data_IF_023676025394
#
_entry.id   IF_023676025394
#
_cell.length_a   1.000
_cell.length_b   1.000
_cell.length_c   1.000
_cell.angle_alpha   90.00
_cell.angle_beta   90.00
_cell.angle_gamma   90.00
#
_symmetry.space_group_name_H-M   'P 1'
#
loop_
_entity.id
_entity.type
_entity.pdbx_description
1 polymer ?
#
# COMPACT_ATOMS: atom_id res chain seq x y z
N UNK A 1 -20.29 -8.03 11.20
CA UNK A 1 -19.49 -6.86 10.62
C UNK A 1 -18.40 -8.18 10.19
N UNK A 2 -18.14 -8.24 9.31
CA UNK A 2 -17.58 -9.13 8.36
C UNK A 2 -15.83 -8.13 8.15
N UNK A 3 -14.97 -8.70 8.96
CA UNK A 3 -13.80 -7.88 8.14
C UNK A 3 -13.18 -9.21 7.24
N UNK A 4 -13.69 -9.05 6.13
CA UNK A 4 -13.59 -9.06 4.80
C UNK A 4 -12.15 -8.77 4.22
N UNK A 5 -11.16 -8.96 4.33
CA UNK A 5 -10.14 -8.41 4.18
C UNK A 5 -10.12 -9.79 2.53
N UNK A 6 -9.89 -8.78 1.15
CA UNK A 6 -10.17 -8.51 0.02
C UNK A 6 -8.89 -10.12 -0.47
N UNK A 7 -9.10 -10.61 -1.25
CA UNK A 7 -8.10 -11.65 -1.03
C UNK A 7 -6.97 -11.52 -1.80
N UNK A 8 -6.49 -10.04 -2.70
CA UNK A 8 -5.43 -9.25 -2.63
C UNK A 8 -4.98 -8.82 -1.26
N UNK A 9 -5.73 -8.38 -0.03
CA UNK A 9 -5.41 -8.21 1.19
C UNK A 9 -4.25 -9.59 1.71
N UNK A 10 -5.25 -10.40 1.70
CA UNK A 10 -4.91 -11.69 2.82
C UNK A 10 -3.80 -11.98 1.89
N UNK A 11 -3.41 -12.22 0.53
CA UNK A 11 -2.15 -12.74 -0.21
C UNK A 11 -1.04 -11.95 0.20
N UNK A 12 -1.16 -10.61 0.17
CA UNK A 12 -0.22 -9.46 0.69
C UNK A 12 0.18 -10.18 2.01
N UNK A 13 -0.43 -9.83 3.00
CA UNK A 13 -0.36 -10.08 4.72
C UNK A 13 0.61 -11.37 5.01
N UNK A 14 -0.40 -12.55 3.42
CA UNK A 14 0.54 -13.71 4.15
C UNK A 14 1.67 -13.12 3.37
N UNK A 15 2.25 -13.38 2.22
CA UNK A 15 3.57 -12.80 1.55
C UNK A 15 4.40 -11.95 2.45
N UNK A 16 3.86 -11.07 3.18
CA UNK A 16 4.74 -10.14 4.44
C UNK A 16 4.77 -11.45 5.35
N UNK A 17 4.22 -12.09 6.00
CA UNK A 17 4.20 -12.78 6.78
C UNK A 17 5.52 -13.57 6.77
N UNK A 18 5.30 -14.43 5.34
CA UNK A 18 6.29 -15.27 5.06
C UNK A 18 7.65 -14.82 5.00
N UNK A 19 7.97 -13.68 4.52
CA UNK A 19 9.15 -13.25 4.10
C UNK A 19 9.78 -12.41 5.54
N UNK A 20 8.70 -12.15 6.64
CA UNK A 20 9.39 -11.48 7.96
C UNK A 20 9.82 -12.63 8.79
N UNK A 21 8.94 -13.68 9.03
CA UNK A 21 9.92 -15.21 9.65
C UNK A 21 11.16 -15.67 9.08
N UNK A 22 11.20 -15.41 7.39
CA UNK A 22 12.42 -15.75 6.94
C UNK A 22 13.59 -14.81 6.98
N UNK A 23 13.59 -13.61 7.47
CA UNK A 23 14.08 -12.71 7.53
C UNK A 23 14.40 -12.61 9.09
N UNK A 24 13.85 -12.83 9.87
CA UNK A 24 13.90 -13.39 11.44
C UNK A 24 14.56 -14.45 11.91
N UNK A 25 14.58 -15.78 11.22
CA UNK A 25 15.40 -16.58 10.90
C UNK A 25 17.16 -16.73 10.07
N UNK A 26 17.14 -16.05 8.95
CA UNK A 26 18.45 -15.58 8.64
C UNK A 26 19.26 -14.67 8.94
N UNK A 27 18.54 -13.73 9.44
CA UNK A 27 19.08 -12.13 9.74
C UNK A 27 19.94 -11.61 8.75
N UNK A 28 19.25 -12.11 7.40
CA UNK A 28 20.04 -11.61 6.55
C UNK A 28 19.41 -10.24 6.05
N UNK A 29 20.05 -9.22 5.71
CA UNK A 29 19.91 -7.51 5.15
C UNK A 29 18.78 -7.79 3.81
N UNK A 30 19.18 -8.26 2.92
CA UNK A 30 18.29 -8.83 1.63
C UNK A 30 16.84 -9.48 2.04
N UNK A 31 16.74 -10.08 2.73
CA UNK A 31 15.63 -10.65 3.81
C UNK A 31 15.01 -9.76 4.18
N UNK A 32 15.63 -9.00 5.52
CA UNK A 32 14.76 -7.74 6.05
C UNK A 32 14.54 -7.14 5.32
N UNK A 33 15.00 -6.35 3.88
CA UNK A 33 14.40 -5.44 2.90
C UNK A 33 13.12 -6.07 2.21
N UNK A 34 13.49 -7.28 1.39
CA UNK A 34 12.41 -8.07 0.99
C UNK A 34 11.12 -8.23 2.11
N UNK A 35 10.96 -8.64 3.17
CA UNK A 35 9.80 -8.52 4.34
C UNK A 35 9.59 -7.26 4.36
N UNK A 36 10.57 -5.76 4.37
CA UNK A 36 9.50 -4.56 4.59
C UNK A 36 8.75 -4.04 3.50
N UNK A 37 10.00 -4.42 2.18
CA UNK A 37 8.89 -4.31 0.77
C UNK A 37 7.56 -5.17 0.72
N UNK A 38 7.21 -6.02 1.11
CA UNK A 38 5.95 -6.96 1.28
C UNK A 38 5.28 -6.07 2.21
N UNK A 39 5.79 -5.46 3.33
CA UNK A 39 4.92 -4.95 4.19
C UNK A 39 4.11 -3.74 3.79
N UNK A 40 4.87 -2.47 2.99
CA UNK A 40 4.73 -1.72 2.47
C UNK A 40 3.56 -2.04 1.38
N UNK A 41 3.39 -2.96 0.75
CA UNK A 41 2.21 -3.30 -0.05
C UNK A 41 1.25 -3.78 0.67
N UNK A 42 0.98 -4.38 1.48
CA UNK A 42 0.08 -4.71 2.63
C UNK A 42 -0.48 -3.50 3.52
N UNK A 43 0.26 -2.74 3.77
CA UNK A 43 -0.27 -1.44 4.12
C UNK A 43 -0.88 -0.42 3.24
N UNK A 44 -0.24 -0.33 2.41
CA UNK A 44 -0.57 0.39 1.40
C UNK A 44 -2.33 -0.34 1.13
N UNK A 45 -2.63 -1.77 0.79
CA UNK A 45 -3.57 -1.79 0.69
C UNK A 45 -5.02 -1.79 1.41
N UNK A 46 -4.27 -1.81 2.72
CA UNK A 46 -5.39 -1.46 3.88
C UNK A 46 -5.25 -0.25 4.37
N UNK A 47 -4.03 0.98 4.86
CA UNK A 47 -4.35 2.27 5.32
C UNK A 47 -5.13 2.99 4.05
N UNK A 48 -4.17 3.06 2.73
CA UNK A 48 -4.57 3.96 2.10
C UNK A 48 -5.85 3.51 1.05
N UNK A 49 -6.62 2.33 0.76
CA UNK A 49 -7.89 2.39 0.86
C UNK A 49 -8.76 3.26 0.98
N UNK A 50 -8.79 3.79 2.30
CA UNK A 50 -9.62 4.63 3.03
C UNK A 50 -8.87 6.00 2.97
N UNK A 51 -8.04 6.85 2.39
CA UNK A 51 -7.11 7.78 2.34
C UNK A 51 -7.26 8.03 0.60
N UNK A 52 -7.49 7.18 -0.21
CA UNK A 52 -7.26 7.16 -1.58
C UNK A 52 -8.48 8.27 -1.93
N UNK A 53 -7.72 9.33 -2.58
CA UNK A 53 -8.86 10.18 -3.11
C UNK A 53 -9.69 9.67 -4.31
N UNK A 54 -11.15 9.89 -3.84
CA UNK A 54 -12.15 9.06 -4.67
C UNK A 54 -12.09 9.59 -6.27
N UNK A 55 -11.99 9.36 -7.04
CA UNK A 55 -11.93 10.50 -8.65
C UNK A 55 -12.64 11.44 -8.51
N UNK A 56 -13.73 11.43 -7.83
CA UNK A 56 -14.97 12.50 -7.95
C UNK A 56 -14.76 12.98 -7.05
N UNK A 57 -13.42 13.30 -6.13
CA UNK A 57 -12.79 14.22 -5.16
C UNK A 57 -11.33 15.03 -5.61
N UNK A 58 -10.86 14.34 -6.93
CA UNK A 58 -10.05 15.52 -7.46
C UNK A 58 -10.97 16.65 -8.51
N UNK A 59 -10.61 17.67 -7.49
CA UNK A 59 -11.23 19.29 -8.19
C UNK A 59 -10.33 19.46 -9.02
N UNK A 60 -11.06 19.52 -10.52
CA UNK A 60 -9.94 20.02 -11.35
C UNK A 60 -9.43 21.00 -11.55
N UNK A 61 -7.94 20.61 -11.61
CA UNK A 61 -6.87 21.70 -11.13
C UNK A 61 -7.39 22.88 -12.13
N UNK A 62 -8.33 23.98 -11.82
CA UNK A 62 -8.36 25.22 -12.33
C UNK A 62 -6.86 25.93 -12.16
N UNK A 63 -6.57 26.30 -13.41
CA UNK A 63 -5.34 26.69 -13.95
C UNK A 63 -5.43 28.16 -13.55
N UNK A 64 -4.66 28.80 -12.26
CA UNK A 64 -5.57 30.35 -12.96
C UNK A 64 -5.22 30.84 -13.91
N UNK A 65 -6.10 31.84 -14.42
CA UNK A 65 -6.55 32.30 -15.71
C UNK A 65 -5.14 32.58 -16.79
N UNK A 66 -4.94 32.13 -17.51
CA UNK A 66 -3.93 32.61 -18.87
C UNK A 66 -4.48 33.68 -18.98
N UNK A 67 -4.95 35.09 -18.24
CA UNK A 67 -5.14 36.60 -19.31
C UNK A 67 -4.04 36.23 -20.58
N UNK A 68 -4.61 35.86 -21.35
CA UNK A 68 -3.83 36.31 -22.70
C UNK A 68 -4.85 37.07 -23.77
N UNK A 69 -3.63 38.18 -24.01
CA UNK A 69 -4.51 39.79 -24.22
C UNK A 69 -5.56 39.71 -25.67
#
# INVERSE_FOLDING_TARGET
MGNDLTVEQERAFNEWRILAARAAETKDLADAAASGRAFGRFHFLFVEEGLRPSPGKLLPFRRPGGSAA
#
